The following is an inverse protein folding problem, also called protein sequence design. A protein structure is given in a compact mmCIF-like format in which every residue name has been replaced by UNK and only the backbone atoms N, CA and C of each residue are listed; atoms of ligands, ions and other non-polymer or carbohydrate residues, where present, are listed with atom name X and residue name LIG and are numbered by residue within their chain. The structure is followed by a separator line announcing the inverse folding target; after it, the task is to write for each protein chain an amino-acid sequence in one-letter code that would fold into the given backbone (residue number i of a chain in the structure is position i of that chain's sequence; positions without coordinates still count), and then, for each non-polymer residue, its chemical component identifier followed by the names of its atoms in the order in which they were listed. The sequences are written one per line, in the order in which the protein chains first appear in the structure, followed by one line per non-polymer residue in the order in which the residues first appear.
data_IF_426712700633
#
_entry.id   IF_426712700633
#
_cell.length_a   1.000
_cell.length_b   1.000
_cell.length_c   1.000
_cell.angle_alpha   90.00
_cell.angle_beta   90.00
_cell.angle_gamma   90.00
#
_symmetry.space_group_name_H-M   'P 1'
#
loop_
_entity.id
_entity.type
_entity.pdbx_description
1 polymer ?
#
# COMPACT_ATOMS: atom_id res chain seq x y z
N UNK A 1 16.63 19.89 7.94
CA UNK A 1 16.11 19.35 6.89
C UNK A 1 15.63 19.39 5.67
N UNK A 2 15.35 19.52 4.38
CA UNK A 2 14.47 20.02 3.88
C UNK A 2 12.76 18.88 4.08
N UNK A 3 11.54 18.81 3.87
CA UNK A 3 10.67 18.24 3.63
C UNK A 3 9.24 18.82 3.37
N UNK A 4 8.74 17.78 2.97
CA UNK A 4 6.96 17.84 2.37
C UNK A 4 5.90 17.81 3.40
N UNK A 5 5.58 19.29 3.82
CA UNK A 5 4.78 19.28 5.01
C UNK A 5 3.40 20.02 4.84
N UNK A 6 2.15 18.63 5.53
CA UNK A 6 1.05 19.39 4.69
C UNK A 6 0.09 20.11 6.24
N UNK A 7 0.20 21.03 5.63
CA UNK A 7 -0.93 22.16 5.98
C UNK A 7 -2.27 22.06 6.23
N UNK A 8 -2.87 21.33 5.57
CA UNK A 8 -4.25 21.40 4.93
C UNK A 8 -4.57 20.96 3.68
N UNK A 9 -5.51 21.49 3.29
CA UNK A 9 -6.05 20.87 2.27
C UNK A 9 -5.85 21.76 1.09
N UNK A 10 -4.62 20.99 -0.59
CA UNK A 10 -4.36 21.52 -1.21
C UNK A 10 -2.93 22.32 -0.51
N UNK A 11 -2.34 22.30 0.77
CA UNK A 11 -1.35 23.18 1.22
C UNK A 11 -0.47 22.43 1.57
N UNK A 12 0.23 21.42 1.01
CA UNK A 12 1.70 20.99 1.03
C UNK A 12 2.53 21.84 0.67
N UNK A 13 4.11 22.11 1.85
CA UNK A 13 5.06 22.73 1.42
C UNK A 13 6.19 22.26 1.61
N UNK A 14 7.17 22.45 0.68
CA UNK A 14 8.40 22.43 0.95
C UNK A 14 9.36 22.89 1.58
N UNK A 15 9.58 23.17 2.43
CA UNK A 15 10.08 23.65 3.42
C UNK A 15 11.34 23.26 4.55
N UNK A 16 11.84 24.02 5.02
CA UNK A 16 13.62 23.56 5.75
C UNK A 16 12.40 23.29 7.39
N UNK A 17 12.71 22.20 7.77
CA UNK A 17 12.15 21.41 9.42
C UNK A 17 13.36 21.39 9.81
N UNK A 18 13.57 21.12 11.25
CA UNK A 18 14.53 20.72 12.07
C UNK A 18 14.69 19.22 12.08
N UNK A 19 15.96 18.79 12.23
CA UNK A 19 16.30 17.48 11.51
C UNK A 19 15.27 16.92 13.09
N UNK A 20 14.74 15.25 12.71
CA UNK A 20 13.99 14.65 13.59
C UNK A 20 14.56 14.13 14.99
N UNK A 21 14.29 14.32 16.02
CA UNK A 21 15.20 13.79 17.10
C UNK A 21 15.02 11.72 17.12
N UNK A 22 15.67 11.61 17.64
CA UNK A 22 15.91 9.72 17.30
C UNK A 22 15.82 9.52 18.75
N UNK A 23 14.80 8.53 19.53
CA UNK A 23 14.24 7.98 20.67
C UNK A 23 15.22 6.69 20.97
N UNK A 24 15.14 6.49 22.03
CA UNK A 24 16.08 5.11 22.45
C UNK A 24 15.65 4.06 21.77
N UNK A 25 14.87 3.64 21.05
CA UNK A 25 14.35 2.27 20.20
C UNK A 25 14.34 2.95 18.88
N UNK A 26 14.45 4.01 18.83
CA UNK A 26 14.47 4.32 17.32
C UNK A 26 15.68 4.29 16.75
N UNK A 27 15.36 4.38 14.79
CA UNK A 27 16.48 4.77 13.48
C UNK A 27 16.38 5.89 13.43
N UNK A 28 17.68 6.56 13.46
CA UNK A 28 17.31 7.80 12.28
C UNK A 28 18.05 7.28 10.97
N UNK A 29 17.20 7.73 10.19
CA UNK A 29 17.23 6.92 8.28
C UNK A 29 17.40 8.17 7.38
N UNK A 30 18.57 8.21 6.73
CA UNK A 30 18.74 9.25 5.99
C UNK A 30 17.61 8.39 4.30
N UNK A 31 17.20 9.31 4.17
CA UNK A 31 15.62 8.79 3.54
C UNK A 31 16.69 8.80 1.63
N UNK A 32 16.26 7.78 0.99
CA UNK A 32 16.96 7.57 -0.17
C UNK A 32 15.45 7.76 -1.56
N UNK A 33 14.44 6.97 -0.71
CA UNK A 33 13.41 7.29 -1.40
C UNK A 33 12.30 7.23 -0.78
N UNK A 34 11.34 7.95 -0.99
CA UNK A 34 9.64 7.76 -0.26
C UNK A 34 8.52 7.43 -1.38
N UNK A 35 7.81 6.35 -1.72
CA UNK A 35 6.98 6.33 -2.40
C UNK A 35 5.32 7.02 -2.53
N UNK A 36 4.95 7.71 -3.27
CA UNK A 36 3.71 8.60 -2.91
C UNK A 36 2.74 7.31 -3.04
N UNK A 37 1.66 7.78 -2.43
CA UNK A 37 0.89 6.49 -2.17
C UNK A 37 -0.67 7.53 -2.53
N UNK A 38 -1.80 6.63 -3.10
CA UNK A 38 -3.16 7.38 -3.15
C UNK A 38 -3.77 8.05 -2.31
N UNK A 39 -3.57 7.41 -1.13
CA UNK A 39 -3.13 8.18 0.42
C UNK A 39 -2.97 9.44 0.86
N UNK A 40 -2.11 9.65 0.33
CA UNK A 40 -1.49 10.97 0.19
C UNK A 40 -1.55 11.71 -0.74
N UNK A 41 -1.92 11.30 -1.99
CA UNK A 41 -2.96 12.33 -2.70
C UNK A 41 -4.18 12.54 -2.09
N UNK A 42 -5.20 11.89 -1.33
CA UNK A 42 -6.09 11.93 -0.34
C UNK A 42 -5.86 13.23 0.42
N UNK A 43 -5.22 13.10 0.69
CA UNK A 43 -4.52 13.82 2.33
C UNK A 43 -4.66 15.54 1.93
N UNK A 44 -3.77 15.40 0.27
CA UNK A 44 -3.45 16.34 -0.17
C UNK A 44 -4.77 17.17 -1.08
N UNK A 45 -5.49 16.22 -1.23
CA UNK A 45 -6.68 17.14 -2.39
C UNK A 45 -8.04 17.06 -1.54
N UNK A 46 -8.22 16.16 -0.59
CA UNK A 46 -9.74 16.27 0.30
C UNK A 46 -9.88 16.37 1.60
N UNK A 47 -8.12 15.95 1.93
CA UNK A 47 -8.27 16.21 3.33
C UNK A 47 -8.02 17.08 4.52
N UNK A 48 -8.19 17.36 5.63
CA UNK A 48 -7.63 16.00 6.65
C UNK A 48 -8.19 15.33 6.35
N UNK A 49 -8.07 13.62 6.97
CA UNK A 49 -8.71 12.44 7.13
C UNK A 49 -8.42 11.88 8.24
N UNK A 50 -6.86 11.47 7.41
CA UNK A 50 -5.90 10.98 8.79
C UNK A 50 -4.82 11.24 9.74
N UNK A 51 -4.47 13.03 8.62
CA UNK A 51 -3.51 13.97 9.42
C UNK A 51 -4.56 14.90 10.64
N UNK A 52 -3.57 14.39 11.58
CA UNK A 52 -4.54 15.04 13.07
C UNK A 52 -3.46 16.50 13.00
N UNK A 53 -4.37 17.86 12.12
CA UNK A 53 -3.82 18.80 12.26
C UNK A 53 -4.58 19.70 13.45
N UNK A 54 -5.70 19.26 14.02
CA UNK A 54 -6.59 19.78 15.21
C UNK A 54 -6.95 19.03 16.57
N UNK A 55 -6.76 17.75 16.54
CA UNK A 55 -7.07 16.99 17.50
C UNK A 55 -5.50 16.02 17.45
N UNK A 56 -5.20 15.52 18.28
CA UNK A 56 -3.74 15.25 19.32
C UNK A 56 -4.80 13.62 18.80
N UNK A 57 -3.36 12.58 17.83
CA UNK A 57 -4.00 11.64 17.26
C UNK A 57 -3.20 10.50 18.93
N UNK A 58 -4.41 9.81 18.94
CA UNK A 58 -3.97 8.70 20.44
C UNK A 58 -3.64 7.88 20.58
N UNK A 59 -2.64 7.18 19.22
CA UNK A 59 -1.53 6.46 18.75
C UNK A 59 -0.47 7.06 18.88
N UNK A 60 -0.18 8.17 18.45
CA UNK A 60 0.98 8.41 18.42
C UNK A 60 1.73 9.69 19.15
N UNK A 61 -0.09 10.56 19.51
CA UNK A 61 0.40 11.69 20.35
C UNK A 61 0.59 12.67 19.74
N UNK A 62 0.62 12.76 17.82
CA UNK A 62 1.05 14.12 17.30
C UNK A 62 -0.43 14.75 16.92
N UNK A 63 0.25 16.18 16.49
CA UNK A 63 -0.97 17.43 16.27
C UNK A 63 -0.62 17.85 15.93
N UNK A 64 -1.15 18.97 14.36
CA UNK A 64 -0.45 19.79 13.74
C UNK A 64 -0.32 19.52 12.18
N UNK A 65 0.54 20.26 11.76
CA UNK A 65 0.94 20.08 10.55
C UNK A 65 1.90 18.92 10.10
N UNK A 66 2.41 17.98 9.16
CA UNK A 66 2.59 16.55 9.47
C UNK A 66 3.71 16.28 8.44
N UNK A 67 4.89 15.90 8.28
CA UNK A 67 5.23 16.07 7.12
C UNK A 67 4.69 14.32 6.91
N UNK A 68 4.61 14.13 5.44
CA UNK A 68 3.84 12.73 4.73
C UNK A 68 4.71 11.92 4.36
N UNK A 69 4.51 11.05 3.51
CA UNK A 69 5.28 9.86 3.14
C UNK A 69 5.33 8.41 4.08
N UNK A 70 4.31 7.55 3.94
CA UNK A 70 4.42 6.20 4.61
C UNK A 70 5.37 5.07 3.81
N UNK A 71 5.91 5.19 3.05
CA UNK A 71 6.61 4.37 1.74
C UNK A 71 8.36 4.63 1.57
N UNK A 72 9.26 4.94 2.66
CA UNK A 72 10.13 5.26 2.67
C UNK A 72 11.19 4.36 3.19
N UNK A 73 12.46 4.32 2.35
CA UNK A 73 13.63 3.35 2.71
C UNK A 73 14.77 4.29 2.70
N UNK A 74 16.21 3.59 3.19
CA UNK A 74 16.94 4.63 3.11
C UNK A 74 17.97 4.04 4.35
N UNK A 75 19.18 4.69 4.55
CA UNK A 75 20.15 4.21 5.30
C UNK A 75 20.46 4.90 7.06
N UNK A 76 20.40 3.95 7.59
CA UNK A 76 20.27 4.51 9.15
C UNK A 76 21.56 5.27 9.53
N UNK A 77 21.70 6.46 9.65
CA UNK A 77 22.52 7.14 9.99
C UNK A 77 23.06 7.27 11.28
N UNK A 78 22.15 7.71 12.05
CA UNK A 78 22.24 6.98 13.83
C UNK A 78 20.96 6.50 14.47
N UNK A 79 20.99 5.85 15.68
CA UNK A 79 20.14 5.34 16.45
C UNK A 79 19.92 5.33 17.81
N UNK A 80 19.14 5.15 18.81
CA UNK A 80 19.07 5.62 20.12
C UNK A 80 19.87 4.74 20.79
N UNK A 81 19.87 4.14 21.67
CA UNK A 81 20.63 3.59 22.55
C UNK A 81 20.99 2.12 22.31
N UNK A 82 19.50 1.75 22.36
CA UNK A 82 19.10 0.27 21.83
C UNK A 82 19.28 -0.22 20.56
N UNK A 83 19.35 0.71 19.68
CA UNK A 83 19.31 0.20 18.42
C UNK A 83 20.64 0.48 17.73
N UNK A 84 21.93 0.97 18.31
CA UNK A 84 22.94 1.74 17.84
C UNK A 84 23.89 0.55 16.89
N UNK A 85 23.92 -0.89 16.75
CA UNK A 85 24.31 -2.02 16.22
C UNK A 85 23.73 -1.58 14.54
N UNK A 86 22.78 -0.87 14.40
CA UNK A 86 21.72 -0.64 13.07
C UNK A 86 22.25 0.09 12.16
N UNK A 87 23.47 1.11 12.67
CA UNK A 87 23.72 2.14 12.13
C UNK A 87 24.83 1.57 10.94
N UNK A 88 24.48 2.23 9.40
CA UNK A 88 24.83 1.96 8.21
C UNK A 88 24.13 0.60 7.50
N UNK A 89 22.99 0.52 8.52
CA UNK A 89 22.24 -0.46 7.56
C UNK A 89 21.40 0.03 6.61
N UNK A 90 21.06 -0.86 5.39
CA UNK A 90 19.47 -0.18 4.58
C UNK A 90 18.87 -0.78 4.85
N UNK A 91 17.69 0.41 5.21
CA UNK A 91 16.35 -0.23 5.86
C UNK A 91 14.85 0.23 5.07
N UNK A 92 13.65 -0.71 4.78
CA UNK A 92 12.70 0.09 4.34
C UNK A 92 12.07 -0.11 5.59
N UNK A 93 11.25 0.76 5.44
CA UNK A 93 10.24 0.92 7.07
C UNK A 93 8.57 0.54 6.30
N UNK A 94 8.08 -0.20 6.89
CA UNK A 94 6.79 -0.63 6.99
C UNK A 94 5.85 0.76 7.46
N UNK A 95 6.19 1.84 8.20
CA UNK A 95 5.71 3.08 8.61
C UNK A 95 4.26 2.39 9.96
N UNK A 96 4.05 1.70 9.37
CA UNK A 96 2.68 1.04 10.37
C UNK A 96 3.31 0.87 12.15
N UNK A 97 2.86 1.47 12.75
CA UNK A 97 3.96 1.46 14.59
C UNK A 97 2.54 0.80 15.67
N UNK A 98 2.82 -0.10 16.34
CA UNK A 98 1.77 -0.93 17.02
C UNK A 98 2.41 -0.93 18.45
N UNK A 99 1.52 -1.06 19.44
CA UNK A 99 1.99 -0.96 20.84
C UNK A 99 2.47 -2.35 21.52
N UNK A 100 2.79 -3.28 20.46
CA UNK A 100 3.01 -4.35 20.90
C UNK A 100 2.54 -5.32 22.33
N UNK A 101 1.47 -4.67 22.77
CA UNK A 101 1.23 -5.33 23.97
C UNK A 101 -0.46 -5.56 24.09
N UNK A 102 -1.42 -4.97 23.12
CA UNK A 102 -2.51 -5.11 23.06
C UNK A 102 -2.88 -6.24 22.72
N UNK A 103 -4.03 -6.97 22.45
CA UNK A 103 -4.58 -8.61 22.15
C UNK A 103 -4.16 -8.56 20.85
N UNK A 104 -4.58 -7.85 20.06
CA UNK A 104 -4.41 -7.59 18.40
C UNK A 104 -2.74 -7.82 18.09
N UNK A 105 -1.70 -6.87 18.70
CA UNK A 105 -0.33 -7.59 18.72
C UNK A 105 0.15 -8.60 19.38
N UNK A 106 -0.61 -8.96 20.24
CA UNK A 106 -0.03 -10.96 21.23
C UNK A 106 -0.93 -11.89 19.73
N UNK A 107 -1.41 -11.46 19.23
CA UNK A 107 -1.91 -12.23 18.08
C UNK A 107 -1.40 -12.57 16.58
N UNK A 108 -0.39 -11.19 16.90
CA UNK A 108 0.77 -10.94 15.63
C UNK A 108 -0.26 -10.39 14.46
N UNK A 109 -1.67 -9.38 15.29
CA UNK A 109 -2.16 -8.58 14.12
C UNK A 109 -2.03 -7.51 14.15
N UNK A 110 -1.06 -7.31 14.44
CA UNK A 110 -0.08 -5.61 14.42
C UNK A 110 -1.10 -4.31 13.87
N UNK A 111 -1.23 -4.69 12.79
CA UNK A 111 -1.80 -3.60 11.52
C UNK A 111 -3.63 -3.22 12.29
N UNK A 112 -4.04 -3.94 13.43
CA UNK A 112 -5.16 -3.98 14.25
C UNK A 112 -4.64 -3.49 15.53
N UNK A 113 -3.63 -3.24 16.13
CA UNK A 113 -3.51 -2.30 17.30
C UNK A 113 -4.31 -1.39 17.79
N UNK A 114 -4.96 -1.71 18.64
CA UNK A 114 -5.88 -0.15 19.00
C UNK A 114 -5.05 1.08 19.51
N UNK A 115 -4.11 1.46 19.70
CA UNK A 115 -3.15 2.33 19.19
C UNK A 115 -2.04 2.63 17.87
N UNK A 116 -2.67 1.97 17.21
CA UNK A 116 -1.98 1.79 15.79
C UNK A 116 -1.99 3.38 15.64
N UNK A 117 -0.45 3.55 14.74
CA UNK A 117 -0.49 4.64 13.95
C UNK A 117 1.00 4.47 12.60
N UNK A 118 0.52 5.52 11.42
CA UNK A 118 1.20 5.53 10.47
C UNK A 118 1.73 6.75 10.33
N UNK A 119 3.82 6.66 10.45
CA UNK A 119 3.98 7.03 10.04
C UNK A 119 4.06 8.28 8.31
N UNK A 120 4.11 9.48 8.47
CA UNK A 120 3.91 10.05 7.28
C UNK A 120 2.15 10.21 7.17
N UNK A 121 1.65 9.79 8.32
CA UNK A 121 -0.16 10.34 8.10
C UNK A 121 -0.63 10.76 9.50
N UNK A 122 -0.26 9.85 10.48
CA UNK A 122 -0.67 10.20 11.81
C UNK A 122 0.70 10.86 13.22
N UNK A 123 2.01 10.51 12.39
CA UNK A 123 3.16 11.49 12.82
C UNK A 123 3.85 12.09 11.50
N UNK A 124 5.10 12.27 11.53
CA UNK A 124 5.65 12.90 10.73
C UNK A 124 6.36 11.65 10.09
N UNK A 125 6.93 11.41 9.00
CA UNK A 125 7.12 10.42 7.82
C UNK A 125 8.76 10.86 6.84
N UNK A 126 8.44 10.12 5.90
CA UNK A 126 9.35 9.56 4.80
C UNK A 126 9.51 11.15 4.20
N UNK A 127 8.70 11.80 3.48
CA UNK A 127 8.99 12.71 2.80
C UNK A 127 9.72 13.72 3.14
N UNK A 128 10.85 13.71 3.50
CA UNK A 128 11.98 14.41 3.78
C UNK A 128 13.31 13.95 3.53
N UNK A 129 14.41 14.80 3.74
CA UNK A 129 15.85 14.37 3.86
C UNK A 129 16.31 13.10 4.94
N UNK A 130 15.41 13.12 6.25
CA UNK A 130 16.05 12.65 7.21
C UNK A 130 13.97 11.74 8.10
N UNK A 131 13.92 11.01 8.62
CA UNK A 131 12.89 9.98 8.90
C UNK A 131 13.52 9.78 10.64
N UNK A 132 12.86 10.13 11.65
CA UNK A 132 13.02 8.91 12.84
C UNK A 132 12.01 7.90 12.73
N UNK A 133 11.99 6.72 13.18
CA UNK A 133 11.09 5.43 12.96
C UNK A 133 11.66 4.67 14.16
N UNK A 134 10.59 4.38 14.63
CA UNK A 134 10.68 2.65 16.02
C UNK A 134 11.46 1.73 15.17
N UNK A 135 12.30 1.38 15.26
CA UNK A 135 13.29 0.35 14.78
C UNK A 135 13.09 -1.13 14.83
N UNK A 136 11.99 -1.53 15.17
CA UNK A 136 11.10 -2.35 14.81
C UNK A 136 9.79 -2.91 13.77
N UNK A 137 10.03 -1.31 13.26
CA UNK A 137 9.18 -1.10 11.81
C UNK A 137 10.25 -1.25 10.74
N UNK A 138 11.31 -1.13 10.82
CA UNK A 138 12.39 -1.55 10.13
C UNK A 138 13.20 -2.05 9.46
N UNK A 139 13.35 -2.99 8.27
CA UNK A 139 13.36 -4.56 7.96
C UNK A 139 14.50 -3.98 6.68
N UNK A 140 16.07 -4.87 7.18
CA UNK A 140 17.12 -4.78 6.99
C UNK A 140 16.44 -5.21 4.87
N UNK A 141 17.35 -4.55 4.23
CA UNK A 141 17.18 -4.57 2.60
C UNK A 141 18.29 -5.77 2.40
N UNK A 142 17.91 -6.72 1.47
CA UNK A 142 19.15 -7.37 1.37
C UNK A 142 19.39 -7.19 0.00
N UNK A 143 21.18 -7.86 0.22
CA UNK A 143 21.94 -7.40 -0.54
C UNK A 143 21.31 -7.50 -2.46
N UNK A 144 20.33 -8.22 -2.82
CA UNK A 144 19.81 -8.15 -4.13
C UNK A 144 18.97 -7.01 -4.45
N UNK A 145 18.55 -6.53 -3.47
CA UNK A 145 17.37 -5.27 -4.14
C UNK A 145 18.23 -3.83 -3.81
N UNK A 146 17.80 -3.66 -5.13
CA UNK A 146 18.40 -1.65 -4.69
C UNK A 146 17.33 -0.97 -4.16
N UNK A 147 17.47 -0.08 -3.50
CA UNK A 147 16.66 1.05 -2.90
C UNK A 147 15.43 1.74 -3.65
N UNK A 148 15.55 1.55 -4.93
CA UNK A 148 14.72 2.32 -5.66
C UNK A 148 13.32 0.80 -5.73
N UNK A 149 14.08 -0.39 -5.99
CA UNK A 149 13.05 -1.62 -5.83
C UNK A 149 12.65 -1.89 -4.15
N UNK A 150 13.41 -1.64 -3.22
CA UNK A 150 13.22 -1.69 -1.80
C UNK A 150 11.87 -0.49 -1.68
N UNK A 151 12.15 0.18 -2.45
CA UNK A 151 11.18 1.96 -2.27
C UNK A 151 9.76 1.38 -2.73
N UNK A 152 9.41 0.09 -3.03
CA UNK A 152 8.14 -0.50 -3.41
C UNK A 152 7.46 -1.40 -2.54
N UNK A 153 8.54 -2.31 -1.86
CA UNK A 153 8.25 -3.00 -0.30
C UNK A 153 6.64 -2.79 0.23
N UNK A 154 6.75 -1.24 0.98
CA UNK A 154 5.88 -0.96 1.81
C UNK A 154 4.42 -1.20 1.29
N UNK A 155 4.00 -0.93 -0.30
CA UNK A 155 2.80 -1.50 -0.74
C UNK A 155 2.56 -2.72 -2.02
N UNK A 156 3.38 -3.36 -1.71
CA UNK A 156 3.75 -4.40 -2.17
C UNK A 156 3.18 -5.40 -1.05
N UNK A 157 4.07 -5.31 0.12
CA UNK A 157 3.33 -6.03 1.25
C UNK A 157 1.95 -5.65 1.50
N UNK A 158 1.09 -4.84 1.27
CA UNK A 158 -0.23 -4.41 1.32
C UNK A 158 -0.95 -5.13 0.57
N UNK A 159 -0.13 -5.36 -0.77
CA UNK A 159 -0.70 -6.37 -1.48
C UNK A 159 -0.77 -8.36 -0.99
N UNK A 160 0.34 -8.21 -0.37
CA UNK A 160 0.89 -9.75 0.01
C UNK A 160 -0.19 -9.81 1.03
N UNK A 161 -0.67 -9.14 2.29
CA UNK A 161 -1.40 -9.15 3.15
C UNK A 161 -2.75 -9.44 2.68
N UNK A 162 -3.11 -8.81 1.59
CA UNK A 162 -4.16 -8.91 0.81
C UNK A 162 -4.62 -10.57 0.75
N UNK A 163 -3.58 -11.31 0.51
CA UNK A 163 -3.40 -12.16 -0.24
C UNK A 163 -3.12 -13.34 0.53
N UNK A 164 -2.32 -13.34 1.53
CA UNK A 164 -2.03 -13.81 2.85
C UNK A 164 -3.55 -13.63 3.86
N UNK A 165 -4.51 -12.87 4.17
CA UNK A 165 -6.35 -12.61 4.40
C UNK A 165 -7.15 -13.65 3.56
N UNK A 166 -6.62 -13.42 2.68
CA UNK A 166 -7.56 -14.54 1.66
C UNK A 166 -7.31 -16.27 1.81
N UNK A 167 -8.52 -16.97 1.76
CA UNK A 167 -8.06 -18.51 2.11
C UNK A 167 -8.31 -19.27 0.60
N UNK A 168 -6.82 -18.24 0.14
CA UNK A 168 -6.88 -19.38 -1.46
C UNK A 168 -5.84 -20.56 -1.33
N UNK A 169 -6.25 -21.69 -2.04
CA UNK A 169 -5.81 -23.41 -2.30
C UNK A 169 -5.24 -23.04 -3.38
N UNK A 170 -4.38 -24.51 -3.53
CA UNK A 170 -3.91 -24.64 -4.99
C UNK A 170 -4.49 -24.77 -5.71
N UNK A 171 -4.23 -24.75 -6.90
CA UNK A 171 -5.47 -24.26 -8.05
C UNK A 171 -6.86 -23.59 -8.34
N UNK A 172 -7.19 -22.70 -7.05
CA UNK A 172 -8.18 -22.14 -7.52
C UNK A 172 -7.68 -21.12 -8.73
N UNK A 173 -9.12 -20.47 -9.14
CA UNK A 173 -9.24 -19.50 -10.00
C UNK A 173 -9.59 -18.03 -9.59
N UNK A 174 -8.87 -17.44 -9.14
CA UNK A 174 -8.60 -15.98 -8.41
C UNK A 174 -8.95 -14.64 -9.66
N UNK A 175 -9.71 -13.85 -9.18
CA UNK A 175 -9.87 -12.77 -9.78
C UNK A 175 -10.11 -11.76 -9.00
N UNK A 176 -8.80 -10.46 -9.92
CA UNK A 176 -8.33 -8.99 -9.20
C UNK A 176 -9.19 -8.15 -10.20
N UNK A 177 -10.08 -7.64 -9.18
CA UNK A 177 -11.09 -6.53 -9.88
C UNK A 177 -10.33 -4.81 -9.80
N UNK A 178 -9.77 -4.67 -11.02
CA UNK A 178 -9.19 -3.18 -10.17
C UNK A 178 -7.94 -3.72 -9.99
N UNK A 179 -6.90 -3.42 -11.80
CA UNK A 179 -5.17 -3.82 -11.09
C UNK A 179 -4.71 -2.06 -11.76
N UNK A 180 -5.16 -1.57 -10.57
CA UNK A 180 -4.14 -0.09 -10.42
C UNK A 180 -3.07 -0.49 -9.01
N UNK A 181 -2.53 0.66 -8.82
CA UNK A 181 -1.32 0.53 -8.09
C UNK A 181 -1.49 -1.04 -6.85
N UNK A 182 -2.31 -1.08 -6.13
CA UNK A 182 -2.73 -2.01 -5.21
C UNK A 182 -3.15 -3.36 -5.65
N UNK A 183 -3.70 -3.61 -6.82
CA UNK A 183 -4.39 -4.92 -7.61
C UNK A 183 -2.82 -4.82 -8.54
N UNK A 184 -1.82 -4.55 -9.15
CA UNK A 184 -0.53 -5.15 -9.50
C UNK A 184 -0.13 -5.30 -8.64
N UNK A 185 0.35 -5.05 -6.85
CA UNK A 185 0.87 -6.08 -6.08
C UNK A 185 -0.12 -7.16 -5.56
N UNK A 186 -1.11 -6.81 -5.76
CA UNK A 186 -1.73 -8.38 -5.36
C UNK A 186 -1.21 -9.33 -6.57
N UNK A 187 -1.52 -8.89 -8.11
CA UNK A 187 -1.03 -9.88 -9.02
C UNK A 187 0.73 -10.35 -8.70
N UNK A 188 1.34 -9.38 -8.49
CA UNK A 188 2.72 -9.68 -8.00
C UNK A 188 2.99 -11.18 -7.20
N UNK A 189 2.16 -11.06 -5.98
CA UNK A 189 1.98 -11.68 -4.96
C UNK A 189 1.44 -12.83 -5.33
N UNK A 190 0.48 -12.78 -5.94
CA UNK A 190 0.06 -14.35 -6.84
C UNK A 190 1.07 -14.54 -7.72
N UNK A 191 2.10 -14.04 -7.99
CA UNK A 191 2.62 -14.56 -9.44
C UNK A 191 3.68 -15.90 -9.52
N UNK A 192 3.32 -16.76 -8.21
CA UNK A 192 3.47 -18.20 -8.02
C UNK A 192 2.17 -19.04 -7.17
N UNK A 193 1.38 -18.51 -7.46
CA UNK A 193 -0.27 -19.53 -7.06
C UNK A 193 -0.33 -20.25 -8.57
N UNK A 194 -0.34 -21.48 -8.11
CA UNK A 194 -0.51 -22.55 -8.98
C UNK A 194 -2.18 -22.55 -9.93
N UNK A 195 -2.84 -21.87 -9.39
CA UNK A 195 -4.20 -21.35 -10.27
C UNK A 195 -4.65 -20.41 -11.40
N UNK A 196 -5.03 -20.28 -12.26
CA UNK A 196 -5.07 -18.73 -12.78
C UNK A 196 -5.53 -17.66 -12.13
N UNK A 197 -5.08 -16.67 -12.58
CA UNK A 197 -4.90 -15.52 -11.95
C UNK A 197 -5.45 -14.29 -13.39
N UNK A 198 -6.86 -14.02 -12.88
CA UNK A 198 -7.72 -13.07 -13.96
C UNK A 198 -7.74 -11.46 -13.44
N UNK A 199 -6.66 -10.99 -14.03
CA UNK A 199 -6.93 -9.28 -14.35
C UNK A 199 -7.90 -8.88 -15.24
N UNK A 200 -9.03 -7.92 -14.34
CA UNK A 200 -10.00 -7.39 -14.54
C UNK A 200 -9.22 -5.99 -14.75
N UNK A 201 -9.74 -4.96 -15.53
CA UNK A 201 -9.48 -2.95 -15.41
C UNK A 201 -10.49 -3.18 -16.37
N UNK A 202 -10.49 -1.65 -16.34
CA UNK A 202 -11.11 -0.43 -17.76
C UNK A 202 -10.08 -0.58 -18.46
N UNK A 203 -8.66 -0.52 -18.21
CA UNK A 203 -7.73 0.42 -18.56
C UNK A 203 -6.46 -1.03 -19.40
N UNK A 204 -6.73 -0.76 -20.82
CA UNK A 204 -5.65 -2.39 -21.56
C UNK A 204 -4.44 -1.89 -21.44
N UNK A 205 -3.75 -0.77 -20.66
CA UNK A 205 -2.27 -0.51 -19.92
C UNK A 205 -2.31 -1.28 -18.92
N UNK A 206 -3.13 -0.94 -18.19
CA UNK A 206 -3.16 -1.44 -16.00
C UNK A 206 -2.89 -3.50 -16.83
N UNK A 207 -3.56 -3.61 -17.75
CA UNK A 207 -3.67 -5.14 -18.17
C UNK A 207 -2.43 -5.99 -18.66
N UNK A 208 -1.93 -5.11 -19.53
CA UNK A 208 -0.54 -5.32 -20.13
C UNK A 208 0.39 -5.63 -19.04
N UNK A 209 0.66 -4.46 -17.83
CA UNK A 209 1.24 -4.54 -16.71
C UNK A 209 1.27 -5.92 -15.66
N UNK A 210 -0.21 -6.05 -15.98
CA UNK A 210 -0.74 -7.21 -14.92
C UNK A 210 -0.39 -8.73 -15.50
N UNK A 211 -0.15 -9.02 -16.74
CA UNK A 211 0.05 -9.94 -17.47
C UNK A 211 1.45 -9.92 -16.77
N UNK A 212 2.37 -8.90 -17.49
CA UNK A 212 3.92 -9.22 -16.94
C UNK A 212 4.32 -9.31 -15.48
N UNK A 213 3.28 -8.88 -14.34
CA UNK A 213 3.09 -9.28 -13.27
C UNK A 213 2.45 -10.62 -12.44
N UNK A 214 2.36 -11.24 -13.24
CA UNK A 214 1.70 -12.72 -13.13
C UNK A 214 0.02 -13.20 -13.34
N UNK A 215 -0.59 -12.23 -13.75
CA UNK A 215 -2.01 -12.56 -14.56
C UNK A 215 -1.73 -12.98 -15.59
N UNK A 216 -2.86 -14.64 -15.42
CA UNK A 216 -2.60 -15.62 -16.79
C UNK A 216 -3.55 -15.23 -17.90
N UNK A 217 -4.72 -14.36 -17.27
CA UNK A 217 -5.49 -13.85 -18.05
C UNK A 217 -5.70 -12.36 -17.60
N UNK A 218 -5.80 -11.80 -19.00
CA UNK A 218 -6.49 -10.13 -18.72
C UNK A 218 -7.90 -9.85 -19.09
N UNK A 219 -9.02 -9.15 -18.56
CA UNK A 219 -10.06 -8.85 -19.34
C UNK A 219 -10.56 -7.86 -19.22
N UNK A 220 -10.70 -6.65 -20.23
CA UNK A 220 -10.60 -5.24 -20.56
C UNK A 220 -12.35 -5.07 -20.71
N UNK A 221 -12.70 -4.30 -19.42
CA UNK A 221 -14.56 -4.47 -19.40
C UNK A 221 -14.67 -2.46 -19.60
N UNK A 222 -16.06 -2.48 -20.02
CA UNK A 222 -16.17 -1.32 -19.96
C UNK A 222 -16.44 -0.62 -18.36
N UNK A 223 -16.47 0.64 -17.87
CA UNK A 223 -16.50 1.14 -16.69
C UNK A 223 -18.26 0.75 -15.70
N UNK A 224 -19.23 0.44 -17.05
CA UNK A 224 -20.31 0.53 -16.52
C UNK A 224 -20.98 -1.50 -16.81
N UNK A 225 -20.07 -2.16 -17.23
CA UNK A 225 -19.82 -3.66 -17.40
C UNK A 225 -20.52 -4.13 -16.04
N UNK A 226 -22.01 -4.88 -16.87
CA UNK A 226 -22.65 -5.59 -15.80
C UNK A 226 -22.16 -6.64 -15.10
N UNK A 227 -22.87 -7.28 -13.78
CA UNK A 227 -21.93 -8.82 -13.53
C UNK A 227 -22.48 -9.96 -14.45
N UNK A 228 -23.26 -9.75 -15.84
CA UNK A 228 -23.45 -10.68 -16.59
C UNK A 228 -22.14 -10.37 -17.69
N UNK A 229 -21.82 -9.38 -17.88
CA UNK A 229 -20.23 -9.34 -19.02
C UNK A 229 -19.45 -9.53 -18.25
N UNK A 230 -19.01 -9.62 -16.92
CA UNK A 230 -18.40 -9.92 -16.46
C UNK A 230 -18.26 -11.90 -16.87
N UNK A 231 -19.53 -12.05 -16.11
CA UNK A 231 -19.23 -13.50 -16.37
C UNK A 231 -18.92 -14.17 -17.84
N UNK A 232 -19.84 -13.88 -18.31
CA UNK A 232 -19.13 -13.95 -20.25
C UNK A 232 -18.00 -14.18 -20.74
N UNK A 233 -17.22 -12.87 -19.95
CA UNK A 233 -16.10 -12.24 -20.55
C UNK A 233 -14.87 -13.81 -19.98
N UNK A 234 -14.83 -13.72 -18.36
CA UNK A 234 -14.77 -14.55 -17.23
C UNK A 234 -15.84 -16.52 -17.32
N UNK A 235 -15.48 -17.19 -18.72
CA UNK A 235 -16.41 -18.71 -18.59
C UNK A 235 -16.25 -19.59 -17.60
N UNK A 236 -15.44 -19.27 -16.50
CA UNK A 236 -14.91 -20.22 -15.69
C UNK A 236 -15.40 -19.98 -14.27
N UNK A 237 -15.41 -21.06 -13.29
CA UNK A 237 -15.83 -20.49 -11.99
C UNK A 237 -14.53 -19.95 -11.37
N UNK A 238 -14.94 -18.09 -10.57
CA UNK A 238 -14.53 -17.88 -9.70
C UNK A 238 -14.10 -18.31 -8.68
N UNK A 239 -13.10 -18.75 -7.67
CA UNK A 239 -13.64 -19.15 -6.43
C UNK A 239 -13.24 -18.20 -5.35
N UNK A 240 -12.07 -17.35 -5.60
CA UNK A 240 -11.51 -16.21 -4.72
C UNK A 240 -11.23 -14.87 -5.72
N UNK A 241 -11.97 -13.28 -5.12
CA UNK A 241 -12.34 -12.19 -5.47
C UNK A 241 -11.86 -11.30 -4.98
N UNK A 242 -10.42 -10.50 -5.82
CA UNK A 242 -10.03 -9.16 -5.10
C UNK A 242 -10.14 -8.34 -5.06
N UNK A 243 -11.28 -7.56 -4.93
CA UNK A 243 -11.92 -5.74 -5.14
C UNK A 243 -10.90 -4.93 -5.05
N UNK A 244 -9.98 -4.96 -5.76
CA UNK A 244 -8.82 -3.70 -5.14
C UNK A 244 -9.07 -2.36 -6.13
N UNK A 245 -10.28 -1.86 -6.74
CA UNK A 245 -10.47 -0.98 -7.33
C UNK A 245 -11.11 -0.17 -6.44
N UNK A 246 -11.85 0.16 -5.56
CA UNK A 246 -12.61 1.00 -4.46
C UNK A 246 -13.96 1.73 -5.05
N UNK A 247 -14.14 1.71 -6.24
CA UNK A 247 -14.77 2.09 -7.00
C UNK A 247 -16.03 1.61 -6.43
N UNK A 248 -17.13 2.69 -6.89
CA UNK A 248 -18.63 2.43 -6.47
C UNK A 248 -19.29 1.51 -7.82
N UNK A 249 -20.02 0.29 -7.34
CA UNK A 249 -20.23 -0.96 -7.41
C UNK A 249 -19.49 -1.93 -7.79
N UNK A 250 -17.86 -1.99 -7.58
CA UNK A 250 -17.05 -3.03 -7.83
C UNK A 250 -17.34 -3.96 -6.39
N UNK A 251 -17.75 -3.38 -5.15
CA UNK A 251 -18.20 -4.95 -4.72
C UNK A 251 -19.45 -5.31 -4.82
N UNK A 252 -20.54 -4.91 -5.58
CA UNK A 252 -21.48 -5.80 -6.22
C UNK A 252 -21.23 -6.64 -7.49
N UNK A 253 -20.20 -6.28 -8.30
CA UNK A 253 -19.62 -7.22 -9.01
C UNK A 253 -18.71 -8.42 -8.79
N UNK A 254 -18.12 -7.93 -7.54
CA UNK A 254 -17.15 -9.00 -7.19
C UNK A 254 -17.82 -10.28 -6.19
N UNK A 255 -19.13 -9.75 -5.74
CA UNK A 255 -20.34 -11.06 -5.20
C UNK A 255 -20.55 -11.06 -6.39
N UNK A 256 -21.28 -10.62 -7.21
CA UNK A 256 -21.89 -11.34 -8.30
C UNK A 256 -20.70 -12.25 -9.03
N UNK A 257 -19.71 -12.09 -9.09
CA UNK A 257 -18.61 -12.78 -9.88
C UNK A 257 -18.01 -14.18 -9.45
N UNK A 258 -17.96 -14.02 -8.14
CA UNK A 258 -17.76 -15.15 -7.12
C UNK A 258 -18.34 -16.58 -7.23
N UNK A 259 -17.89 -18.08 -7.48
CA UNK A 259 -18.86 -18.94 -7.29
C UNK A 259 -19.76 -19.03 -6.14
N UNK A 260 -20.42 -20.25 -6.01
CA UNK A 260 -21.40 -20.14 -4.57
C UNK A 260 -20.17 -21.11 -3.98
N UNK A 261 -20.37 -20.84 -2.66
CA UNK A 261 -18.97 -21.32 -1.32
C UNK A 261 -17.67 -20.43 -1.57
N UNK A 262 -17.39 -19.43 -2.78
CA UNK A 262 -16.19 -18.72 -2.45
C UNK A 262 -15.93 -17.58 -1.78
N UNK A 263 -14.89 -16.94 -2.13
CA UNK A 263 -14.41 -15.98 -1.26
C UNK A 263 -14.58 -14.57 -1.91
N UNK A 264 -15.19 -13.21 -1.42
CA UNK A 264 -14.96 -12.11 -1.85
C UNK A 264 -13.83 -11.05 -0.62
N UNK A 265 -12.42 -10.93 -1.16
CA UNK A 265 -11.93 -9.93 -0.15
C UNK A 265 -11.55 -8.49 -0.80
N UNK A 266 -12.40 -7.70 0.22
CA UNK A 266 -12.23 -6.56 0.08
C UNK A 266 -10.99 -5.51 0.31
N UNK A 267 -10.36 -4.76 -0.54
CA UNK A 267 -9.17 -4.28 -0.38
C UNK A 267 -9.45 -2.70 -0.74
N UNK A 268 -9.95 -2.85 -1.89
CA UNK A 268 -10.59 -1.18 -2.33
C UNK A 268 -11.24 -0.55 -1.32
N UNK A 269 -10.86 0.89 -0.83
CA UNK A 269 -11.29 1.63 0.50
C UNK A 269 -12.64 2.33 -0.51
N UNK A 270 -13.44 2.14 -0.77
CA UNK A 270 -15.30 2.75 -1.15
C UNK A 270 -15.58 3.88 0.19
N UNK A 271 -15.46 4.95 -0.49
CA UNK A 271 -15.86 5.93 0.70
C UNK A 271 -17.58 6.55 0.44
N UNK A 272 -18.78 5.75 -0.31
CA UNK A 272 -19.73 5.91 -0.27
C UNK A 272 -20.11 4.71 0.04
N UNK A 273 -21.18 4.63 1.02
CA UNK A 273 -22.16 3.02 1.61
C UNK A 273 -22.19 2.48 -0.12
N UNK A 274 -22.21 1.28 0.24
CA UNK A 274 -22.99 0.71 -1.23
C UNK A 274 -24.23 -0.46 -0.99
N UNK A 275 -25.32 -1.00 -1.40
CA UNK A 275 -26.15 -1.76 -1.15
C UNK A 275 -25.14 -2.86 -1.48
N UNK A 276 -25.68 -4.00 -0.83
CA UNK A 276 -25.33 -5.06 -1.04
C UNK A 276 -26.20 -6.43 -0.73
N UNK A 277 -26.59 -7.11 -1.66
CA UNK A 277 -27.36 -7.82 -1.42
C UNK A 277 -27.27 -9.31 -0.81
N UNK A 278 -27.72 -9.22 0.39
CA UNK A 278 -26.88 -9.91 1.80
C UNK A 278 -27.96 -10.95 1.65
N UNK A 279 -29.62 -11.32 0.97
CA UNK A 279 -30.13 -12.54 0.62
C UNK A 279 -28.86 -13.62 -0.14
N UNK A 280 -28.71 -12.63 -1.61
CA UNK A 280 -27.43 -13.24 -2.37
C UNK A 280 -26.77 -14.09 -2.07
N UNK A 281 -25.84 -13.51 -0.90
CA UNK A 281 -24.45 -13.55 -0.29
C UNK A 281 -25.05 -14.89 0.49
N UNK A 282 -25.52 -14.73 1.13
CA UNK A 282 -26.05 -16.03 2.42
C UNK A 282 -26.81 -17.14 1.64
N UNK A 283 -27.54 -16.94 0.80
CA UNK A 283 -27.95 -18.34 -0.12
C UNK A 283 -26.75 -19.09 -0.69
N UNK A 284 -26.30 -18.22 -1.15
CA UNK A 284 -24.70 -18.80 -2.03
C UNK A 284 -23.54 -19.23 -1.40
N UNK A 285 -23.40 -18.68 0.24
CA UNK A 285 -22.55 -19.05 1.35
C UNK A 285 -20.99 -18.50 0.85
N UNK A 286 -21.41 -16.99 0.71
CA UNK A 286 -20.11 -16.12 0.00
C UNK A 286 -19.42 -15.75 1.24
N UNK A 287 -18.15 -16.02 1.24
CA UNK A 287 -17.62 -15.79 2.20
C UNK A 287 -16.91 -14.24 2.32
N UNK A 288 -17.53 -13.26 2.82
CA UNK A 288 -16.58 -12.11 2.79
C UNK A 288 -15.17 -11.82 3.87
N UNK A 289 -14.49 -11.04 3.69
CA UNK A 289 -12.80 -10.74 4.11
C UNK A 289 -12.94 -9.32 3.51
N UNK A 290 -12.01 -8.74 4.28
CA UNK A 290 -11.53 -7.66 4.12
C UNK A 290 -10.17 -7.36 4.83
N UNK A 291 -9.08 -6.24 4.52
CA UNK A 291 -7.75 -6.22 4.88
C UNK A 291 -7.86 -5.10 5.05
N UNK A 292 -6.39 -4.24 5.54
CA UNK A 292 -6.01 -3.07 5.88
C UNK A 292 -5.03 -3.46 6.09
N UNK A 293 -3.95 -2.51 5.35
CA UNK A 293 -2.55 -1.69 5.96
C UNK A 293 -1.46 -3.37 5.55
N UNK A 294 -0.96 -3.87 6.24
CA UNK A 294 0.12 -4.93 6.55
C UNK A 294 0.78 -4.77 8.04
N UNK A 295 1.06 -6.14 8.19
CA UNK A 295 2.35 -6.65 9.53
C UNK A 295 3.58 -6.40 8.81
N UNK A 296 3.91 -5.56 9.45
CA UNK A 296 5.44 -4.91 9.01
C UNK A 296 6.19 -6.34 9.69
N UNK A 297 6.26 -6.91 10.41
CA UNK A 297 7.01 -7.96 10.95
C UNK A 297 7.18 -9.21 9.88
N UNK A 298 5.82 -9.26 9.29
CA UNK A 298 5.75 -10.49 8.26
C UNK A 298 6.09 -10.51 7.23
N UNK A 299 4.96 -8.99 6.30
CA UNK A 299 4.43 -8.67 5.10
C UNK A 299 5.89 -7.82 4.60
N UNK A 300 6.44 -7.16 5.33
CA UNK A 300 7.83 -6.17 4.14
C UNK A 300 8.84 -7.33 4.19
N UNK A 301 9.88 -8.30 5.29
CA UNK A 301 10.66 -9.04 5.31
C UNK A 301 10.38 -10.23 3.79
N UNK A 302 9.12 -10.55 3.42
CA UNK A 302 8.88 -11.20 2.29
C UNK A 302 8.41 -10.39 1.32
N UNK A 303 7.84 -9.07 1.12
CA UNK A 303 7.85 -8.14 0.38
C UNK A 303 9.63 -7.43 -0.65
N UNK A 304 10.26 -7.98 0.59
CA UNK A 304 11.53 -7.45 -0.07
C UNK A 304 12.69 -8.78 -0.28
N UNK A 305 12.11 -10.13 0.18
CA UNK A 305 12.26 -11.62 -0.57
C UNK A 305 12.35 -11.17 -1.95
N UNK A 306 11.11 -11.05 -2.14
CA UNK A 306 10.29 -11.07 -3.64
C UNK A 306 11.20 -10.03 -4.69
N UNK A 307 11.30 -8.79 -4.09
CA UNK A 307 11.79 -7.78 -4.97
C UNK A 307 13.61 -7.77 -4.77
N UNK A 308 14.37 -8.57 -3.97
CA UNK A 308 15.40 -9.40 -4.96
C UNK A 308 15.48 -9.91 -5.44
N UNK A 309 14.78 -10.58 -5.91
CA UNK A 309 14.57 -11.75 -7.04
C UNK A 309 13.62 -11.25 -8.39
N UNK A 310 13.07 -10.39 -8.25
CA UNK A 310 12.48 -10.02 -9.45
C UNK A 310 11.99 -8.61 -9.70
N UNK A 311 12.63 -8.05 -10.40
CA UNK A 311 13.12 -6.36 -10.75
C UNK A 311 11.39 -5.47 -11.22
N UNK A 312 10.38 -5.60 -10.37
CA UNK A 312 9.83 -4.62 -10.19
C UNK A 312 9.55 -3.41 -11.04
N UNK A 313 10.08 -2.86 -11.01
CA UNK A 313 10.54 -1.37 -11.13
C UNK A 313 10.61 -1.44 -12.80
N UNK A 314 11.33 -2.49 -13.59
CA UNK A 314 11.24 -2.50 -14.87
C UNK A 314 9.90 -2.58 -15.71
N UNK A 315 8.83 -3.33 -14.97
CA UNK A 315 8.01 -4.31 -15.43
C UNK A 315 6.09 -2.90 -14.71
N UNK A 316 6.54 -2.60 -13.33
CA UNK A 316 6.00 -1.65 -12.96
C UNK A 316 6.23 -0.04 -13.48
N UNK A 317 5.88 0.61 -14.26
CA UNK A 317 6.28 2.19 -14.83
C UNK A 317 6.77 2.46 -13.48
N UNK A 318 7.88 2.88 -12.99
CA UNK A 318 8.59 3.46 -11.51
C UNK A 318 9.38 4.96 -11.89
N UNK A 319 8.47 6.35 -11.83
CA UNK A 319 9.24 7.35 -12.07
C UNK A 319 9.92 7.95 -10.65
N UNK A 320 10.90 8.26 -10.94
CA UNK A 320 11.59 8.97 -9.67
C UNK A 320 11.42 10.85 -9.87
N UNK A 321 10.74 11.40 -8.54
CA UNK A 321 11.04 12.96 -8.86
C UNK A 321 11.85 13.88 -7.59
N UNK A 322 11.91 14.75 -7.77
CA UNK A 322 12.43 15.50 -6.71
C UNK A 322 11.75 16.47 -5.26
N UNK A 323 11.79 16.15 -4.44
CA UNK A 323 11.46 16.47 -3.49
C UNK A 323 10.57 17.89 -3.51
N UNK A 324 11.20 19.17 -4.41
CA UNK A 324 10.49 20.37 -5.15
C UNK A 324 9.44 19.86 -6.01
N UNK A 325 9.55 18.84 -6.57
CA UNK A 325 8.27 18.46 -8.00
C UNK A 325 7.34 18.08 -7.20
N UNK A 326 7.46 17.34 -5.91
CA UNK A 326 6.43 16.89 -4.71
C UNK A 326 5.03 16.96 -5.17
N UNK A 327 4.38 18.17 -5.17
CA UNK A 327 3.34 18.69 -5.83
C UNK A 327 2.40 18.60 -7.08
N UNK A 328 4.08 19.12 -8.10
CA UNK A 328 3.74 19.51 -9.68
C UNK A 328 3.30 17.99 -10.65
N UNK A 329 4.23 17.02 -10.30
CA UNK A 329 4.71 16.09 -10.50
C UNK A 329 4.28 14.93 -9.62
N UNK A 330 3.80 14.68 -8.40
CA UNK A 330 3.35 13.80 -7.69
C UNK A 330 1.56 14.31 -6.96
N UNK A 331 1.48 15.00 -6.12
CA UNK A 331 0.20 14.87 -5.71
C UNK A 331 -0.77 15.32 -6.77
N UNK A 332 -0.50 16.41 -7.81
CA UNK A 332 -1.45 16.52 -8.76
C UNK A 332 -2.40 15.49 -9.85
N UNK A 333 -0.82 14.83 -10.08
CA UNK A 333 -1.33 13.45 -11.20
C UNK A 333 -2.13 12.42 -10.06
N UNK A 334 -1.77 11.92 -8.90
CA UNK A 334 -2.18 11.27 -8.08
C UNK A 334 -3.54 11.53 -8.01
N UNK A 335 -3.62 12.88 -7.24
CA UNK A 335 -5.18 12.93 -7.11
C UNK A 335 -5.94 12.81 -8.04
N UNK A 336 -5.75 13.18 -9.77
CA UNK A 336 -6.58 12.89 -10.71
C UNK A 336 -6.45 11.79 -11.36
N UNK A 337 -6.16 11.00 -10.68
CA UNK A 337 -5.69 9.22 -11.02
C UNK A 337 -5.08 9.38 -12.75
N UNK A 338 -4.54 10.35 -12.91
CA UNK A 338 -3.32 10.52 -14.05
C UNK A 338 -2.10 9.81 -14.32
N UNK A 339 -2.07 9.49 -12.98
CA UNK A 339 -0.20 9.05 -12.65
C UNK A 339 -0.89 7.62 -13.42
N UNK A 340 0.28 6.59 -13.99
CA UNK A 340 0.75 5.58 -14.40
C UNK A 340 1.73 5.09 -13.39
N UNK A 341 1.51 3.81 -12.87
CA UNK A 341 2.56 3.06 -11.99
C UNK A 341 2.94 3.72 -10.75
N UNK A 342 3.66 3.65 -10.63
CA UNK A 342 4.76 4.20 -9.34
C UNK A 342 5.30 5.40 -9.78
N UNK A 343 5.31 6.80 -7.90
CA UNK A 343 6.24 7.54 -8.10
C UNK A 343 7.30 7.17 -6.93
N UNK A 344 8.27 7.49 -6.68
CA UNK A 344 9.21 7.70 -6.31
C UNK A 344 9.63 8.86 -5.74
N UNK A 345 9.76 9.83 -4.74
CA UNK A 345 10.43 10.68 -4.67
C UNK A 345 11.95 10.54 -4.10
N UNK A 346 13.16 11.44 -4.78
CA UNK A 346 14.39 11.39 -4.21
C UNK A 346 14.42 13.02 -3.14
N UNK A 347 14.64 13.03 -1.75
CA UNK A 347 14.53 14.25 -1.19
C UNK A 347 15.74 14.51 -1.17
N UNK A 348 16.90 13.82 -1.31
CA UNK A 348 18.21 14.47 -1.69
C UNK A 348 18.42 15.54 -2.73
N UNK A 349 17.49 14.97 -4.03
CA UNK A 349 17.46 15.50 -5.43
C UNK A 349 16.87 17.03 -5.51
N UNK A 350 17.63 18.36 -5.46
CA UNK A 350 17.12 19.61 -4.93
C UNK A 350 16.86 20.68 -5.45
#
# INVERSE_FOLDING_TARGET
MRAGVLYGRQDLRVEAQPDPHCGDDDVLIEVAFNGLCGTDATEYSKGPMMVPLESRHLGSGHVGPTILGHEFVGTVVDAGVNTRSRVGERVACGAGVSCGQCDRCVEGRTNLCRGYYTLGLSANGGLAEFVAAPSNTCVGIPDGASDKEAGLAQPLAVGMHSVNRAQITAGDCVAVLGVGAIGSFICTALRNHDGPVVAVDVDPKRLEVARQLGAAETVCVPPDASVADLRDAIPKAVDVVFEASGVAGAAEKAFGLVRNGGEVTLVGLNKTPEPLNLSDIVLREVNMRSTVAHVCASDIPAALDLLADFPLTEILPTRVISLGAVVRDGMEPLSRGAASGKILVDPRDG
#
